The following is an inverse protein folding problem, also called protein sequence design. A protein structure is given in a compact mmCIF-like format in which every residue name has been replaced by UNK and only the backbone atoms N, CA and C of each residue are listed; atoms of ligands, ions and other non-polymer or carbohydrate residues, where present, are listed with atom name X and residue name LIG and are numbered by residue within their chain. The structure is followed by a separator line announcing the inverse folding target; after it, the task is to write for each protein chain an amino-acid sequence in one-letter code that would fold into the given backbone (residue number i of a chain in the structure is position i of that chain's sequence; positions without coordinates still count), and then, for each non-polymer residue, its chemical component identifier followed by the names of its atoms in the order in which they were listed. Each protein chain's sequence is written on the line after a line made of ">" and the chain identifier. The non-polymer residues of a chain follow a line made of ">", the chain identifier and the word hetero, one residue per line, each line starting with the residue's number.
data_IF_439697801805
#
_entry.id   IF_439697801805
#
_cell.length_a   1.000
_cell.length_b   1.000
_cell.length_c   1.000
_cell.angle_alpha   90.00
_cell.angle_beta   90.00
_cell.angle_gamma   90.00
#
_symmetry.space_group_name_H-M   'P 1'
#
loop_
_entity.id
_entity.type
_entity.pdbx_description
1 polymer ?
#
# COMPACT_ATOMS: atom_id res chain seq x y z
N UNK A 1 4.19 -31.57 18.97
CA UNK A 1 3.03 -30.85 18.67
C UNK A 1 3.45 -29.10 17.38
N UNK A 2 2.61 -29.66 16.88
CA UNK A 2 3.14 -28.64 15.58
C UNK A 2 2.10 -27.50 15.61
N UNK A 3 2.55 -26.22 15.69
CA UNK A 3 2.30 -24.70 15.30
C UNK A 3 1.81 -24.78 13.93
N UNK A 4 0.28 -24.91 13.60
CA UNK A 4 0.55 -24.15 12.44
C UNK A 4 -0.17 -22.95 12.77
N UNK A 5 0.70 -21.74 11.29
CA UNK A 5 0.31 -20.67 11.29
C UNK A 5 -0.93 -20.30 11.46
N UNK A 6 -1.47 -19.03 11.57
CA UNK A 6 -3.24 -18.71 12.14
C UNK A 6 -2.76 -17.50 11.19
N UNK A 7 -3.80 -17.60 9.85
CA UNK A 7 -4.02 -16.89 8.83
C UNK A 7 -5.06 -15.76 9.10
N UNK A 8 -5.01 -14.67 9.23
CA UNK A 8 -6.01 -13.27 8.91
C UNK A 8 -5.95 -12.06 7.98
N UNK A 9 -6.91 -11.82 7.30
CA UNK A 9 -7.31 -10.88 6.48
C UNK A 9 -8.09 -9.37 7.07
N UNK A 10 -7.13 -8.28 7.45
CA UNK A 10 -7.20 -7.37 7.36
C UNK A 10 -7.50 -6.37 6.23
N UNK A 11 -8.63 -5.17 6.52
CA UNK A 11 -8.69 -4.08 5.58
C UNK A 11 -7.85 -3.48 6.01
N UNK A 12 -6.93 -2.56 4.85
CA UNK A 12 -5.79 -1.94 5.26
C UNK A 12 -6.35 -0.67 5.30
N UNK A 13 -6.12 0.73 6.50
CA UNK A 13 -6.73 1.69 6.64
C UNK A 13 -6.28 2.74 5.27
N UNK A 14 -7.40 3.94 4.92
CA UNK A 14 -6.80 4.83 3.84
C UNK A 14 -5.43 5.58 3.96
N UNK A 15 -5.21 5.42 5.61
CA UNK A 15 -4.17 6.50 6.18
C UNK A 15 -3.31 6.24 6.22
N UNK A 16 -1.73 6.32 6.28
CA UNK A 16 -0.51 5.99 6.82
C UNK A 16 -0.56 6.00 8.47
N UNK A 17 -0.08 4.99 8.94
CA UNK A 17 0.43 4.98 10.39
C UNK A 17 0.80 3.45 10.79
N UNK A 18 0.79 3.76 12.16
CA UNK A 18 1.15 2.42 13.13
C UNK A 18 0.26 1.85 13.39
N UNK A 19 -0.17 0.73 12.86
CA UNK A 19 -1.73 0.28 13.88
C UNK A 19 -1.44 -1.23 14.79
N UNK A 20 -1.56 -1.35 15.76
CA UNK A 20 -1.52 -2.17 16.60
C UNK A 20 -2.37 -3.45 16.41
N UNK A 21 -1.74 -4.55 16.29
CA UNK A 21 -2.96 -5.91 15.69
C UNK A 21 -2.72 -6.41 17.18
N UNK A 22 -3.96 -6.53 18.02
CA UNK A 22 -4.35 -7.25 18.91
C UNK A 22 -5.70 -7.72 19.24
N UNK A 23 -5.78 -8.84 19.83
CA UNK A 23 -7.16 -9.80 20.09
C UNK A 23 -6.48 -11.15 21.01
N UNK A 24 -7.75 -11.94 21.36
CA UNK A 24 -7.37 -13.36 21.67
C UNK A 24 -7.62 -14.57 20.45
N UNK A 25 -7.47 -15.71 20.47
CA UNK A 25 -7.19 -16.27 20.13
C UNK A 25 -8.24 -17.98 20.74
N UNK A 26 -8.53 -18.75 20.52
CA UNK A 26 -9.71 -19.82 21.42
C UNK A 26 -8.92 -21.39 20.70
N UNK A 27 -8.79 -21.71 21.09
CA UNK A 27 -8.07 -22.87 20.51
C UNK A 27 -9.37 -24.13 20.47
N UNK A 28 -9.40 -25.42 20.09
CA UNK A 28 -10.36 -26.74 19.74
C UNK A 28 -10.82 -26.99 21.78
N UNK A 29 -9.45 -26.61 22.49
CA UNK A 29 -9.20 -26.96 24.10
C UNK A 29 -9.90 -26.19 24.63
N UNK A 30 -11.07 -24.88 24.12
CA UNK A 30 -11.09 -23.74 25.04
C UNK A 30 -9.96 -22.94 25.65
N UNK A 31 -8.54 -23.04 25.53
CA UNK A 31 -7.60 -22.38 25.79
C UNK A 31 -7.47 -20.99 24.89
N UNK A 32 -7.63 -20.34 25.77
CA UNK A 32 -7.44 -18.31 25.17
C UNK A 32 -6.13 -18.26 24.84
N UNK A 33 -5.42 -18.05 23.87
CA UNK A 33 -3.70 -17.63 23.45
C UNK A 33 -4.47 -15.67 22.92
N UNK A 34 -3.23 -14.89 23.63
CA UNK A 34 -2.89 -13.69 23.12
C UNK A 34 -2.35 -13.33 21.71
N UNK A 35 -3.29 -12.67 20.33
CA UNK A 35 -2.35 -12.02 19.59
C UNK A 35 -2.04 -10.91 19.66
N UNK A 36 -0.38 -10.53 19.57
CA UNK A 36 -0.13 -9.46 19.31
C UNK A 36 0.81 -9.13 18.86
N UNK A 37 1.16 -7.83 18.11
CA UNK A 37 2.39 -7.46 17.20
C UNK A 37 1.67 -5.71 16.59
N UNK A 38 3.32 -5.12 16.46
CA UNK A 38 2.71 -3.87 15.49
C UNK A 38 3.32 -4.26 14.67
N UNK A 39 3.14 -3.80 13.49
CA UNK A 39 3.27 -3.44 12.36
C UNK A 39 2.76 -2.27 11.23
N UNK A 40 4.34 -1.68 10.75
CA UNK A 40 3.85 -0.46 9.79
C UNK A 40 2.86 -0.92 9.04
N UNK A 41 1.66 -0.70 8.76
CA UNK A 41 0.96 -0.23 7.32
C UNK A 41 0.94 1.29 6.61
N UNK A 42 2.08 0.48 5.88
CA UNK A 42 2.46 1.88 4.61
C UNK A 42 1.18 2.01 3.50
N UNK A 43 0.39 3.16 3.73
CA UNK A 43 -1.03 3.26 3.08
C UNK A 43 -0.28 4.27 1.83
N UNK A 44 0.96 3.93 0.84
CA UNK A 44 0.96 4.58 -0.06
C UNK A 44 -0.24 5.91 -0.19
N UNK A 45 0.36 7.01 -0.49
CA UNK A 45 -0.74 7.97 -1.17
C UNK A 45 -0.19 7.67 -2.64
N UNK A 46 -0.71 6.85 -3.35
CA UNK A 46 -0.12 6.75 -4.46
C UNK A 46 0.34 7.33 -5.28
N UNK A 47 1.83 7.29 -5.90
CA UNK A 47 2.55 8.03 -6.37
C UNK A 47 2.19 8.50 -7.31
N UNK A 48 1.27 7.87 -7.80
CA UNK A 48 0.24 8.30 -9.43
C UNK A 48 -1.22 9.43 -8.88
N UNK A 49 -1.72 8.93 -7.70
CA UNK A 49 -2.27 10.19 -7.35
C UNK A 49 -1.27 11.70 -6.83
N UNK A 50 -0.01 11.72 -6.84
CA UNK A 50 0.57 12.87 -6.95
C UNK A 50 0.82 13.15 -8.44
N UNK A 51 0.92 12.32 -8.82
CA UNK A 51 0.76 12.74 -10.96
C UNK A 51 -0.72 13.91 -11.53
N UNK A 52 -1.66 13.05 -10.50
CA UNK A 52 -3.14 13.34 -11.04
C UNK A 52 -3.10 14.80 -10.59
N UNK A 53 -2.62 16.07 -11.13
CA UNK A 53 -2.52 17.40 -11.52
C UNK A 53 -4.00 18.10 -11.45
N UNK A 54 -4.87 17.24 -12.19
CA UNK A 54 -6.19 17.91 -12.73
C UNK A 54 -7.04 17.38 -11.12
N UNK A 55 -7.15 16.24 -10.91
CA UNK A 55 -7.74 15.63 -9.41
C UNK A 55 -9.08 14.83 -10.98
N UNK A 56 -8.89 14.42 -11.65
CA UNK A 56 -10.05 13.98 -12.72
C UNK A 56 -9.48 12.11 -12.09
N UNK A 57 -8.87 11.56 -11.06
CA UNK A 57 -9.01 10.66 -10.81
C UNK A 57 -8.14 9.30 -11.76
N UNK A 58 -7.30 9.69 -12.56
CA UNK A 58 -6.68 9.25 -13.82
C UNK A 58 -5.54 9.85 -14.20
N UNK A 59 -4.34 9.03 -14.55
CA UNK A 59 -3.01 9.97 -15.15
C UNK A 59 -3.43 10.11 -16.89
N UNK A 60 -3.13 11.34 -17.38
CA UNK A 60 -3.38 12.19 -18.26
C UNK A 60 -1.99 11.95 -18.78
N UNK A 61 -1.55 12.28 -20.44
CA UNK A 61 -0.58 12.18 -20.90
C UNK A 61 0.39 12.76 -20.67
N UNK A 62 0.08 14.72 -20.29
CA UNK A 62 1.10 15.29 -19.92
C UNK A 62 1.82 14.60 -18.14
N UNK A 63 0.73 14.61 -17.63
CA UNK A 63 1.11 13.90 -16.26
C UNK A 63 1.94 12.63 -16.34
N UNK A 64 1.90 11.89 -17.04
CA UNK A 64 3.07 10.81 -17.41
C UNK A 64 4.05 11.11 -17.85
N UNK A 65 3.87 12.04 -19.10
CA UNK A 65 5.51 12.75 -19.29
C UNK A 65 6.26 13.31 -18.50
N UNK A 66 5.68 14.52 -17.18
CA UNK A 66 6.11 15.26 -16.01
C UNK A 66 6.70 13.78 -15.73
N UNK A 67 6.35 12.50 -15.26
CA UNK A 67 6.94 11.50 -14.62
C UNK A 67 8.16 11.72 -14.87
N UNK A 68 8.09 11.00 -16.38
CA UNK A 68 9.09 10.97 -17.06
C UNK A 68 10.49 11.06 -17.07
N UNK A 69 9.98 12.84 -17.37
CA UNK A 69 10.98 13.61 -16.98
C UNK A 69 11.48 13.97 -15.67
N UNK A 70 10.50 14.08 -14.18
CA UNK A 70 11.19 13.59 -13.28
C UNK A 70 11.80 12.74 -12.44
N UNK A 71 11.79 11.22 -13.44
CA UNK A 71 13.17 10.50 -12.99
C UNK A 71 14.29 10.74 -13.78
N UNK A 72 14.19 11.39 -15.14
CA UNK A 72 15.90 11.79 -15.85
C UNK A 72 16.23 12.87 -15.19
N UNK A 73 15.46 13.89 -14.38
CA UNK A 73 16.01 14.91 -12.94
C UNK A 73 16.34 13.79 -12.01
N UNK A 74 16.09 12.78 -11.84
CA UNK A 74 16.28 12.07 -10.36
C UNK A 74 15.42 12.32 -9.19
N UNK A 75 14.34 12.82 -9.53
CA UNK A 75 13.07 13.30 -8.30
C UNK A 75 12.52 12.14 -8.08
N UNK A 76 12.26 11.10 -8.86
CA UNK A 76 11.79 9.61 -8.59
C UNK A 76 12.52 8.46 -9.38
N UNK A 77 12.41 7.21 -8.93
CA UNK A 77 12.85 6.36 -9.42
C UNK A 77 12.32 5.34 -10.58
N UNK A 78 13.29 4.89 -11.40
CA UNK A 78 12.88 3.71 -12.15
C UNK A 78 11.52 3.38 -12.00
N UNK A 79 11.34 2.41 -10.95
CA UNK A 79 9.82 1.76 -10.23
C UNK A 79 8.67 3.04 -10.41
N UNK A 80 9.07 3.57 -9.52
CA UNK A 80 7.86 4.95 -9.17
C UNK A 80 7.57 5.69 -10.89
N UNK A 81 8.37 5.84 -11.79
CA UNK A 81 8.13 6.40 -13.14
C UNK A 81 7.51 5.44 -13.78
N UNK A 82 7.91 4.13 -13.92
CA UNK A 82 7.49 3.05 -14.61
C UNK A 82 5.85 2.65 -13.62
N UNK A 83 5.26 2.35 -12.34
CA UNK A 83 4.26 2.90 -11.94
C UNK A 83 3.05 3.67 -12.53
N UNK A 84 3.72 4.98 -12.73
CA UNK A 84 2.81 6.66 -12.84
C UNK A 84 2.62 6.17 -14.47
N UNK A 85 3.29 5.65 -15.41
CA UNK A 85 3.00 5.52 -17.06
C UNK A 85 2.42 3.78 -16.72
N UNK A 86 1.98 3.40 -16.46
CA UNK A 86 1.32 2.15 -16.07
C UNK A 86 0.22 2.55 -16.12
N UNK A 87 -0.24 3.54 -14.98
CA UNK A 87 -1.74 4.03 -14.78
C UNK A 87 -2.04 5.04 -15.90
N UNK A 88 -1.59 5.39 -16.76
CA UNK A 88 -1.78 6.47 -17.62
C UNK A 88 -2.61 5.07 -18.74
N UNK A 89 -2.05 3.59 -18.89
CA UNK A 89 -2.62 2.79 -19.73
C UNK A 89 -3.28 2.16 -19.11
N UNK A 90 -4.10 2.36 -17.93
CA UNK A 90 -4.87 2.00 -17.50
C UNK A 90 -6.38 2.44 -17.21
N UNK A 91 -6.58 3.92 -17.70
CA UNK A 91 -7.36 4.81 -17.73
C UNK A 91 -8.74 4.20 -19.06
#
# INVERSE_FOLDING_TARGET
>A
MSSNPIIYTLIAPSTEGNYTISGTFKDDLQNTGIVTGATTIKVGASLVSSYDVNGNGRIDKDEAIQAVMDYFRGGITRQEAIEIVTAYFSG
#
